data_IF_376474095630
#
_entry.id   IF_376474095630
#
_cell.length_a   1.000
_cell.length_b   1.000
_cell.length_c   1.000
_cell.angle_alpha   90.00
_cell.angle_beta   90.00
_cell.angle_gamma   90.00
#
_symmetry.space_group_name_H-M   'P 1'
#
loop_
_entity.id
_entity.type
_entity.pdbx_description
1 polymer ?
#
# COMPACT_ATOMS: atom_id res chain seq x y z
N UNK A 1 10.56 7.32 -9.40
CA UNK A 1 9.91 6.18 -9.42
C UNK A 1 10.39 4.74 -8.75
N UNK A 2 11.62 4.41 -9.03
CA UNK A 2 12.24 3.30 -9.00
C UNK A 2 12.58 2.31 -7.43
N UNK A 3 12.70 3.74 -6.83
CA UNK A 3 12.84 3.46 -5.33
C UNK A 3 11.26 2.68 -4.96
N UNK A 4 10.16 3.42 -4.84
CA UNK A 4 8.94 2.62 -4.82
C UNK A 4 8.60 1.24 -5.49
N UNK A 5 9.20 0.61 -6.56
CA UNK A 5 9.35 -0.34 -7.49
C UNK A 5 9.73 -1.54 -6.45
N UNK A 6 11.15 -0.88 -6.48
CA UNK A 6 11.85 -1.62 -5.36
C UNK A 6 11.53 -1.85 -3.72
N UNK A 7 10.64 -1.32 -3.47
CA UNK A 7 9.60 -1.52 -2.19
C UNK A 7 8.53 -2.66 -2.45
N UNK A 8 7.90 -2.17 -3.95
CA UNK A 8 6.74 -3.37 -4.58
C UNK A 8 7.26 -4.55 -4.27
N UNK A 9 8.88 -4.71 -4.76
CA UNK A 9 9.65 -6.09 -5.10
C UNK A 9 9.74 -6.93 -4.34
N UNK A 10 10.50 -5.99 -3.52
CA UNK A 10 11.03 -6.66 -1.62
C UNK A 10 9.70 -7.37 -0.69
N UNK A 11 8.34 -6.31 -1.09
CA UNK A 11 6.93 -6.24 -0.47
C UNK A 11 6.53 -7.95 -0.70
N UNK A 12 6.96 -7.85 -2.30
CA UNK A 12 5.87 -8.87 -2.99
C UNK A 12 6.78 -10.28 -2.15
N UNK A 13 7.90 -9.96 -2.41
CA UNK A 13 8.83 -11.38 -2.12
C UNK A 13 8.70 -11.86 -0.63
N UNK A 14 8.99 -10.95 0.33
CA UNK A 14 8.85 -10.94 2.22
C UNK A 14 7.26 -11.69 2.24
N UNK A 15 6.35 -11.05 1.55
CA UNK A 15 5.15 -11.83 1.53
C UNK A 15 4.65 -12.82 1.25
N UNK A 16 5.03 -13.44 0.13
CA UNK A 16 5.42 -14.97 -0.67
C UNK A 16 6.11 -15.95 0.12
N UNK A 17 7.06 -15.32 1.15
CA UNK A 17 7.92 -16.18 1.83
C UNK A 17 7.19 -15.90 2.94
N UNK A 18 6.64 -15.37 3.84
CA UNK A 18 5.30 -15.85 5.09
C UNK A 18 4.45 -16.35 4.49
N UNK A 19 3.66 -16.31 3.43
CA UNK A 19 2.63 -17.09 2.89
C UNK A 19 3.10 -18.87 3.35
N UNK A 20 3.93 -18.71 2.34
CA UNK A 20 4.84 -20.08 2.32
C UNK A 20 5.50 -20.54 3.96
N UNK A 21 5.67 -20.21 4.83
CA UNK A 21 6.39 -20.42 5.61
C UNK A 21 5.40 -21.43 6.93
N UNK A 22 4.11 -21.24 6.54
CA UNK A 22 3.36 -21.93 7.27
C UNK A 22 3.21 -22.15 8.88
N UNK A 23 3.21 -20.98 9.33
CA UNK A 23 2.90 -20.83 10.85
C UNK A 23 3.82 -20.88 11.62
N UNK A 24 4.90 -21.28 11.95
CA UNK A 24 6.29 -21.19 13.01
C UNK A 24 5.92 -19.90 13.95
N UNK A 25 4.86 -19.51 14.61
CA UNK A 25 5.16 -18.65 15.32
C UNK A 25 6.05 -17.84 15.87
N UNK A 26 6.60 -17.92 15.88
CA UNK A 26 7.98 -17.04 16.56
C UNK A 26 8.96 -16.79 15.57
N UNK A 27 8.82 -16.89 14.04
CA UNK A 27 10.01 -16.70 13.29
C UNK A 27 8.99 -15.90 12.19
N UNK A 28 7.64 -15.34 12.77
CA UNK A 28 6.70 -14.22 11.92
C UNK A 28 6.92 -13.15 12.58
N UNK A 29 7.18 -12.96 13.54
CA UNK A 29 7.38 -11.37 14.26
C UNK A 29 8.34 -10.49 13.35
N UNK A 30 9.64 -10.90 13.22
CA UNK A 30 10.04 -10.15 12.67
C UNK A 30 9.75 -9.99 11.40
N UNK A 31 9.53 -10.81 10.51
CA UNK A 31 9.38 -10.87 8.94
C UNK A 31 8.12 -10.03 9.23
N UNK A 32 6.96 -10.19 9.50
CA UNK A 32 5.67 -8.93 10.06
C UNK A 32 6.09 -7.83 10.15
N UNK A 33 7.46 -7.70 11.16
CA UNK A 33 7.57 -6.15 11.37
C UNK A 33 8.33 -5.78 10.14
N UNK A 34 8.88 -5.88 9.53
CA UNK A 34 9.30 -5.98 7.94
C UNK A 34 9.07 -5.67 7.13
N UNK A 35 7.85 -6.56 7.03
CA UNK A 35 6.76 -6.03 5.59
C UNK A 35 6.13 -4.78 6.62
N UNK A 36 5.86 -4.31 7.33
CA UNK A 36 4.73 -3.32 7.99
C UNK A 36 6.14 -1.98 8.03
N UNK A 37 7.30 -2.15 7.89
CA UNK A 37 8.08 -1.23 8.11
C UNK A 37 7.91 -0.58 6.24
N UNK A 38 8.10 -1.59 5.96
CA UNK A 38 7.70 -1.55 4.32
C UNK A 38 6.83 -0.67 3.46
N UNK A 39 5.49 -1.65 4.56
CA UNK A 39 4.39 -0.78 4.31
C UNK A 39 4.58 1.17 4.77
N UNK A 40 5.03 1.04 5.45
CA UNK A 40 4.97 3.03 5.82
C UNK A 40 5.96 3.32 4.94
N UNK A 41 6.96 2.51 4.23
CA UNK A 41 7.72 3.41 3.77
C UNK A 41 7.10 3.84 2.17
N UNK A 42 6.62 2.94 1.53
CA UNK A 42 5.71 3.10 0.75
C UNK A 42 4.94 4.60 0.53
N UNK A 43 4.05 4.02 1.53
CA UNK A 43 3.30 5.33 1.75
C UNK A 43 3.79 6.62 2.20
N UNK A 44 4.87 6.46 2.83
CA UNK A 44 5.87 8.07 2.61
C UNK A 44 5.88 8.14 1.31
N UNK A 45 6.55 7.55 0.24
CA UNK A 45 7.08 7.64 -1.29
C UNK A 45 6.12 8.58 -1.47
N UNK A 46 4.73 7.84 -1.50
CA UNK A 46 3.55 8.55 -2.18
C UNK A 46 2.82 9.88 -1.28
N UNK A 47 3.24 10.01 -0.28
CA UNK A 47 3.17 10.95 0.09
C UNK A 47 1.69 10.84 1.19
N UNK A 48 1.21 9.60 1.41
CA UNK A 48 -0.44 9.53 1.87
C UNK A 48 0.12 9.06 2.66
N UNK A 49 -1.21 8.99 3.66
CA UNK A 49 -1.07 8.50 5.36
C UNK A 49 -1.03 7.24 5.06
N UNK A 50 -0.22 6.11 6.34
CA UNK A 50 -0.18 4.59 6.50
C UNK A 50 -1.26 4.35 7.10
N UNK A 51 -2.55 4.56 6.47
CA UNK A 51 -3.73 4.19 6.93
C UNK A 51 -4.14 2.37 6.24
N UNK A 52 -4.71 1.36 7.41
CA UNK A 52 -5.10 0.41 6.82
C UNK A 52 -5.77 0.87 4.89
N UNK A 53 -6.64 2.31 4.95
CA UNK A 53 -7.41 1.83 3.83
C UNK A 53 -5.89 2.07 2.73
N UNK A 54 -4.75 2.86 2.75
CA UNK A 54 -3.53 2.93 1.67
C UNK A 54 -2.90 1.39 1.90
N UNK A 55 -2.84 1.01 2.95
CA UNK A 55 -2.05 -0.13 3.06
C UNK A 55 -2.59 -1.58 2.35
N UNK A 56 -3.96 -1.34 2.57
CA UNK A 56 -4.84 -2.56 1.80
C UNK A 56 -4.40 -2.17 0.03
N UNK A 57 -4.38 -1.19 -0.36
CA UNK A 57 -4.33 -1.10 -1.71
C UNK A 57 -3.17 -1.71 -2.51
N UNK A 58 -2.01 -2.18 -1.80
CA UNK A 58 -1.00 -2.97 -2.24
C UNK A 58 -0.55 -4.03 -1.31
N UNK A 59 -1.58 -4.44 -0.27
CA UNK A 59 -1.71 -5.64 0.38
C UNK A 59 -2.45 -6.58 -0.58
N UNK A 60 -3.01 -6.25 -1.61
CA UNK A 60 -4.16 -7.52 -2.41
C UNK A 60 -3.03 -7.75 -3.11
N UNK A 61 -2.08 -8.68 -3.20
CA UNK A 61 -1.42 -9.58 -4.12
C UNK A 61 -2.39 -11.05 -4.43
N UNK A 62 -3.11 -11.05 -5.50
CA UNK A 62 -3.53 -11.88 -5.71
C UNK A 62 -2.76 -13.38 -6.47
N UNK A 63 -3.42 -14.84 -5.57
CA UNK A 63 -3.20 -15.51 -6.41
C UNK A 63 -2.71 -15.87 -7.88
N UNK A 64 -1.28 -16.20 -8.12
CA UNK A 64 -1.06 -16.72 -9.81
C UNK A 64 -0.21 -15.30 -10.34
N UNK A 65 -0.57 -14.42 -9.51
CA UNK A 65 0.29 -12.60 -10.12
C UNK A 65 1.53 -13.13 -10.35
N UNK A 66 1.93 -12.09 -11.74
CA UNK A 66 3.59 -11.88 -11.57
C UNK A 66 4.05 -10.57 -10.79
N UNK A 67 5.41 -10.65 -10.26
CA UNK A 67 6.29 -9.55 -9.56
C UNK A 67 5.71 -8.63 -10.34
N UNK A 68 5.87 -8.55 -11.37
CA UNK A 68 5.46 -7.35 -12.56
C UNK A 68 4.51 -6.60 -12.60
N UNK A 69 3.22 -7.34 -12.69
CA UNK A 69 2.02 -7.35 -12.78
C UNK A 69 1.12 -6.56 -12.20
N UNK A 70 1.84 -7.14 -10.60
CA UNK A 70 1.72 -6.97 -9.49
C UNK A 70 2.22 -5.44 -8.87
N UNK A 71 3.56 -4.52 -8.81
CA UNK A 71 3.79 -3.81 -9.24
C UNK A 71 3.58 -2.48 -9.78
N UNK A 72 2.64 -2.53 -11.21
CA UNK A 72 2.43 -2.16 -12.06
C UNK A 72 0.95 -1.82 -11.67
N UNK A 73 0.07 -2.49 -10.93
CA UNK A 73 -1.64 -2.86 -10.26
C UNK A 73 -0.96 -2.04 -9.24
N UNK A 74 0.21 -2.12 -8.46
CA UNK A 74 -0.04 -1.41 -6.97
C UNK A 74 0.31 -0.21 -7.16
N UNK A 75 1.12 0.72 -8.49
CA UNK A 75 1.46 2.08 -8.47
C UNK A 75 0.12 2.34 -8.99
N UNK A 76 -0.11 2.23 -10.07
CA UNK A 76 -2.15 2.28 -10.79
C UNK A 76 -2.83 2.98 -9.61
N UNK A 77 -2.91 2.01 -8.85
CA UNK A 77 -4.13 1.97 -7.21
C UNK A 77 -3.54 3.39 -6.09
N UNK A 78 -2.49 3.36 -6.10
CA UNK A 78 -1.85 3.94 -5.44
C UNK A 78 -1.59 5.93 -5.79
N UNK A 79 -1.46 5.49 -7.07
CA UNK A 79 -1.56 6.98 -7.99
C UNK A 79 -2.94 7.41 -8.14
N UNK A 80 -4.23 6.41 -8.47
CA UNK A 80 -5.19 6.50 -8.48
C UNK A 80 -6.07 7.83 -7.09
N UNK A 81 -5.64 6.79 -6.24
CA UNK A 81 -5.98 6.87 -4.45
C UNK A 81 -5.04 8.07 -4.06
N UNK A 82 -3.97 8.18 -4.37
CA UNK A 82 -3.57 9.59 -4.20
C UNK A 82 -4.24 10.58 -4.51
N UNK A 83 -4.35 10.68 -5.81
CA UNK A 83 -5.18 11.72 -6.68
C UNK A 83 -6.47 12.01 -5.67
N UNK A 84 -7.34 10.88 -5.54
CA UNK A 84 -8.75 11.00 -5.09
C UNK A 84 -8.70 12.05 -3.61
N UNK A 85 -6.98 11.41 -2.61
CA UNK A 85 -6.61 11.67 -1.54
C UNK A 85 -6.95 13.47 -1.27
N UNK A 86 -5.83 13.73 -2.54
CA UNK A 86 -6.01 15.45 -2.46
C UNK A 86 -6.49 15.70 -3.52
N UNK A 87 -7.48 15.66 -4.11
CA UNK A 87 -8.32 16.13 -4.71
C UNK A 87 -9.44 15.85 -4.18
N UNK A 88 -10.39 15.11 -2.78
CA UNK A 88 -11.44 15.44 -2.59
C UNK A 88 -12.37 17.01 -2.81
N UNK A 89 -13.25 16.75 -3.55
CA UNK A 89 -13.80 18.51 -3.98
C UNK A 89 -14.22 18.73 -2.57
N UNK A 90 -13.43 19.80 -1.77
CA UNK A 90 -14.68 20.26 -0.29
C UNK A 90 -15.92 19.82 -0.06
N UNK A 91 -16.21 19.07 0.66
CA UNK A 91 -17.32 18.79 1.18
C UNK A 91 -17.80 19.70 2.02
N UNK A 92 -16.76 20.50 2.60
CA UNK A 92 -16.30 21.62 3.25
C UNK A 92 -16.57 22.42 3.09
N UNK A 93 -16.71 23.12 1.64
CA UNK A 93 -16.75 24.37 1.21
C UNK A 93 -18.07 24.99 0.52
N UNK A 94 -18.83 23.45 0.35
CA UNK A 94 -20.11 23.79 -0.24
C UNK A 94 -21.13 23.17 0.57
N UNK A 95 -20.67 22.79 2.20
CA UNK A 95 -21.53 23.11 3.13
C UNK A 95 -21.80 23.91 4.22
N UNK A 96 -20.15 25.08 4.07
CA UNK A 96 -20.68 25.90 4.70
C UNK A 96 -21.45 27.50 3.86
N UNK A 97 -21.35 27.09 2.74
CA UNK A 97 -21.96 28.44 1.34
C UNK A 97 -23.45 27.81 1.36
N UNK A 98 -23.72 26.84 1.82
CA UNK A 98 -25.68 26.43 1.56
C UNK A 98 -26.49 26.75 3.22
N UNK A 99 -25.67 27.15 4.37
CA UNK A 99 -25.66 27.63 5.71
C UNK A 99 -25.49 29.10 6.20
N UNK A 100 -25.23 29.66 5.31
CA UNK A 100 -24.83 31.07 4.74
C UNK A 100 -26.77 31.93 4.40
#
# INVERSE_FOLDING_TARGET
>A
MEYVESLLEEYFDGSRILEMGNGKTFANEEGLESLLAIEEEICWEFNVPPTLKFRDLFRLIPMGISKEEYIKTSIQNLSREKTRYFYKPNSTVFEIFKAA
#
